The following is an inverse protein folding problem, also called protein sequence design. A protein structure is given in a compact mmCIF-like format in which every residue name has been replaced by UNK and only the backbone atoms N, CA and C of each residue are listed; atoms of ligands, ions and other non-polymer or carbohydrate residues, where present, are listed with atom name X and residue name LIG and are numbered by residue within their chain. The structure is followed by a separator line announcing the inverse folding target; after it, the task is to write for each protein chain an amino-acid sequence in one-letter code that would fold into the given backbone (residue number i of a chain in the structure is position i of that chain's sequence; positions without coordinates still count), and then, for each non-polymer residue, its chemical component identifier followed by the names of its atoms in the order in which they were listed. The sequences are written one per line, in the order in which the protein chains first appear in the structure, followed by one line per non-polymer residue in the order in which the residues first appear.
data_IF_945145359781
#
_entry.id   IF_945145359781
#
_cell.length_a   1.000
_cell.length_b   1.000
_cell.length_c   1.000
_cell.angle_alpha   90.00
_cell.angle_beta   90.00
_cell.angle_gamma   90.00
#
_symmetry.space_group_name_H-M   'P 1'
#
loop_
_entity.id
_entity.type
_entity.pdbx_description
1 polymer ?
#
# COMPACT_ATOMS: atom_id res chain seq x y z
N UNK A 1 50.25 -23.84 32.91
CA UNK A 1 48.67 -24.01 32.48
C UNK A 1 47.82 -23.09 32.25
N UNK A 2 48.10 -22.69 31.20
CA UNK A 2 46.84 -21.88 30.35
C UNK A 2 45.62 -22.20 30.86
N UNK A 3 44.61 -21.71 31.18
CA UNK A 3 43.12 -21.66 30.82
C UNK A 3 42.77 -20.84 29.88
N UNK A 4 42.77 -21.14 28.65
CA UNK A 4 42.05 -19.90 27.40
C UNK A 4 40.81 -19.64 27.80
N UNK A 5 40.48 -18.65 28.05
CA UNK A 5 38.74 -17.94 28.36
C UNK A 5 38.85 -17.26 26.81
N UNK A 6 37.83 -18.42 25.94
CA UNK A 6 37.43 -18.60 24.78
C UNK A 6 35.93 -17.99 24.98
N UNK A 7 35.72 -17.32 25.15
CA UNK A 7 33.79 -16.82 25.92
C UNK A 7 33.32 -15.73 25.23
N UNK A 8 34.06 -14.54 24.42
CA UNK A 8 33.29 -13.12 23.76
C UNK A 8 32.52 -13.61 22.86
N UNK A 9 33.17 -14.28 22.09
CA UNK A 9 32.21 -14.33 20.61
C UNK A 9 31.22 -15.06 20.46
N UNK A 10 31.17 -15.61 21.41
CA UNK A 10 29.70 -16.84 21.16
C UNK A 10 28.51 -16.22 21.96
N UNK A 11 28.68 -15.44 23.08
CA UNK A 11 28.12 -15.05 23.67
C UNK A 11 27.55 -13.60 22.90
N UNK A 12 27.90 -13.20 22.39
CA UNK A 12 27.83 -11.70 21.33
C UNK A 12 26.80 -12.45 20.22
N UNK A 13 27.25 -13.23 19.57
CA UNK A 13 26.18 -14.09 17.95
C UNK A 13 25.10 -14.22 19.14
N UNK A 14 25.35 -14.97 20.29
CA UNK A 14 23.76 -15.39 20.89
C UNK A 14 22.63 -14.78 21.26
N UNK A 15 23.08 -13.75 21.75
CA UNK A 15 22.39 -12.14 22.05
C UNK A 15 21.85 -11.12 21.11
N UNK A 16 22.85 -11.29 19.81
CA UNK A 16 22.20 -10.66 18.80
C UNK A 16 20.71 -11.55 17.76
N UNK A 17 21.20 -12.96 17.95
CA UNK A 17 20.44 -13.98 17.61
C UNK A 17 19.06 -13.76 17.83
N UNK A 18 19.21 -13.52 19.40
CA UNK A 18 17.73 -13.97 20.34
C UNK A 18 17.30 -11.97 20.35
N UNK A 19 18.04 -11.06 19.80
CA UNK A 19 17.68 -9.75 19.68
C UNK A 19 16.28 -9.54 18.00
N UNK A 20 17.25 -10.71 17.34
CA UNK A 20 16.35 -10.96 16.14
C UNK A 20 15.21 -11.72 16.31
N UNK A 21 14.84 -12.62 17.16
CA UNK A 21 14.17 -13.66 16.93
C UNK A 21 12.71 -12.27 17.88
N UNK A 22 13.11 -11.72 19.12
CA UNK A 22 12.75 -11.19 20.10
C UNK A 22 11.91 -10.08 18.64
N UNK A 23 12.69 -9.05 18.17
CA UNK A 23 12.35 -8.59 17.04
C UNK A 23 11.05 -8.83 15.79
N UNK A 24 11.53 -10.13 15.89
CA UNK A 24 10.64 -10.84 14.44
C UNK A 24 8.86 -11.02 15.44
N UNK A 25 8.97 -11.50 16.81
CA UNK A 25 8.33 -11.84 17.63
C UNK A 25 7.47 -11.04 17.94
N UNK A 26 7.52 -9.51 17.59
CA UNK A 26 7.28 -8.37 18.30
C UNK A 26 6.47 -7.52 17.03
N UNK A 27 6.80 -8.05 15.59
CA UNK A 27 6.24 -7.40 14.20
C UNK A 27 7.26 -6.68 13.59
N UNK A 28 8.44 -6.07 15.07
CA UNK A 28 9.32 -4.98 14.13
C UNK A 28 9.76 -5.30 12.98
N UNK A 29 10.49 -6.63 13.07
CA UNK A 29 11.19 -7.20 11.31
C UNK A 29 10.03 -8.58 10.74
N UNK A 30 9.23 -8.07 9.49
CA UNK A 30 8.20 -8.40 9.67
C UNK A 30 8.78 -9.67 7.87
N UNK A 31 9.72 -8.84 7.27
CA UNK A 31 10.45 -9.30 5.58
C UNK A 31 11.69 -10.66 6.09
N UNK A 32 11.90 -10.40 6.83
CA UNK A 32 13.18 -11.79 7.57
C UNK A 32 12.67 -13.06 8.40
N UNK A 33 12.58 -14.43 7.73
CA UNK A 33 12.47 -15.10 8.31
C UNK A 33 14.20 -14.90 9.63
N UNK A 34 13.66 -15.77 10.69
CA UNK A 34 14.72 -15.79 11.78
C UNK A 34 15.90 -16.82 11.10
N UNK A 35 16.84 -16.76 11.00
CA UNK A 35 18.06 -17.76 10.62
C UNK A 35 17.88 -18.86 12.10
N UNK A 36 18.26 -20.09 11.75
CA UNK A 36 18.56 -21.14 12.68
C UNK A 36 16.89 -21.36 13.20
N UNK A 37 15.70 -20.57 12.91
CA UNK A 37 14.78 -20.46 13.75
C UNK A 37 14.52 -22.55 13.64
N UNK A 38 14.38 -23.06 12.58
CA UNK A 38 14.27 -24.42 12.45
C UNK A 38 15.07 -25.28 13.33
N UNK A 39 16.42 -24.59 13.59
CA UNK A 39 16.75 -25.93 15.08
C UNK A 39 16.44 -26.01 15.63
N UNK A 40 16.65 -27.45 16.67
CA UNK A 40 15.81 -27.29 18.08
C UNK A 40 16.11 -26.95 18.98
N UNK A 41 17.33 -26.08 18.96
CA UNK A 41 17.86 -24.75 20.43
C UNK A 41 16.65 -23.58 20.05
N UNK A 42 16.60 -23.31 18.22
CA UNK A 42 16.10 -22.19 17.69
C UNK A 42 14.29 -22.18 18.46
N UNK A 43 13.52 -23.19 18.16
CA UNK A 43 12.40 -23.57 18.39
C UNK A 43 12.49 -23.70 19.85
N UNK A 44 13.32 -24.06 20.61
CA UNK A 44 13.13 -24.14 22.24
C UNK A 44 12.79 -22.61 22.71
N UNK A 45 13.86 -21.67 22.02
CA UNK A 45 13.38 -20.06 22.22
C UNK A 45 12.16 -19.66 22.43
N UNK A 46 11.99 -19.74 21.07
CA UNK A 46 10.33 -19.15 20.15
C UNK A 46 9.83 -19.48 21.17
N UNK A 47 9.64 -21.12 21.65
CA UNK A 47 8.30 -21.45 22.87
C UNK A 47 8.90 -20.55 24.25
N UNK A 48 10.01 -20.62 24.47
CA UNK A 48 9.91 -19.65 25.77
C UNK A 48 9.64 -18.32 25.82
N UNK A 49 9.51 -17.72 24.62
CA UNK A 49 9.12 -15.85 24.33
C UNK A 49 7.98 -15.94 24.70
N UNK A 50 7.18 -17.05 23.61
CA UNK A 50 6.01 -16.85 23.40
C UNK A 50 5.48 -17.78 25.48
N UNK A 51 5.90 -18.33 25.91
CA UNK A 51 5.14 -19.28 27.16
C UNK A 51 5.46 -17.73 27.80
N UNK A 52 6.61 -16.58 28.35
CA UNK A 52 6.63 -15.89 29.12
C UNK A 52 5.71 -14.51 28.47
N UNK A 53 5.57 -14.71 27.44
CA UNK A 53 4.32 -13.64 26.61
C UNK A 53 3.15 -13.98 27.24
N UNK A 54 2.96 -15.48 27.14
CA UNK A 54 1.62 -15.74 27.67
C UNK A 54 1.41 -15.76 28.89
N UNK A 55 2.14 -15.78 30.13
CA UNK A 55 2.30 -15.88 31.37
C UNK A 55 2.07 -14.42 31.98
N UNK A 56 2.73 -13.33 31.07
CA UNK A 56 2.72 -11.97 31.47
C UNK A 56 1.44 -11.41 30.84
N UNK A 57 0.75 -12.07 29.87
CA UNK A 57 -0.96 -11.33 29.47
C UNK A 57 -1.47 -12.20 30.19
N UNK A 58 -1.71 -13.30 30.79
CA UNK A 58 -2.34 -14.30 32.15
C UNK A 58 -1.89 -15.42 31.90
N UNK A 59 -1.46 -15.51 33.30
CA UNK A 59 -1.50 -16.57 34.25
C UNK A 59 -2.13 -18.08 33.22
N UNK A 60 -3.39 -18.11 33.16
CA UNK A 60 -4.65 -19.40 32.73
C UNK A 60 -3.86 -19.44 31.02
N UNK A 61 -2.92 -18.74 30.62
CA UNK A 61 -2.44 -19.14 29.16
C UNK A 61 -1.10 -19.44 29.30
N UNK A 62 -0.35 -19.82 29.96
CA UNK A 62 0.89 -20.43 30.58
C UNK A 62 0.97 -22.01 30.20
N UNK A 63 -0.13 -22.71 28.67
CA UNK A 63 0.09 -23.60 28.73
C UNK A 63 0.86 -24.45 27.93
N UNK A 64 1.80 -25.31 28.33
CA UNK A 64 2.68 -25.63 27.39
C UNK A 64 2.11 -27.06 26.39
N UNK A 65 2.44 -26.70 25.26
CA UNK A 65 1.70 -28.19 25.23
C UNK A 65 2.89 -29.25 25.06
N UNK A 66 2.15 -30.87 25.12
CA UNK A 66 3.06 -31.77 24.96
C UNK A 66 3.55 -31.88 23.27
N UNK A 67 4.78 -32.64 23.58
CA UNK A 67 5.10 -33.17 22.91
C UNK A 67 4.36 -34.07 21.13
N UNK A 68 3.73 -34.90 22.48
CA UNK A 68 3.16 -35.73 21.24
C UNK A 68 1.47 -35.22 20.80
N UNK A 69 1.07 -33.90 21.14
CA UNK A 69 0.37 -32.79 20.17
C UNK A 69 0.60 -32.07 19.07
N UNK A 70 2.16 -31.61 19.30
CA UNK A 70 2.71 -31.04 18.51
C UNK A 70 2.98 -31.65 17.32
N UNK A 71 3.85 -33.48 17.81
CA UNK A 71 3.84 -34.23 16.27
C UNK A 71 2.60 -34.46 16.07
N UNK A 72 1.52 -34.50 16.28
CA UNK A 72 0.02 -34.81 15.58
C UNK A 72 0.05 -32.76 14.90
N UNK A 73 -0.05 -32.48 15.13
CA UNK A 73 -0.46 -31.10 14.81
C UNK A 73 0.82 -30.81 13.73
N UNK A 74 2.01 -31.42 13.57
CA UNK A 74 2.81 -31.03 12.15
C UNK A 74 2.24 -32.25 11.08
N UNK A 75 2.06 -33.02 11.68
CA UNK A 75 1.72 -34.80 10.61
C UNK A 75 0.21 -33.88 9.98
N UNK A 76 -0.81 -33.31 11.24
CA UNK A 76 -2.32 -32.86 10.16
C UNK A 76 -1.84 -31.59 9.10
N UNK A 77 -0.85 -30.65 9.70
CA UNK A 77 -0.19 -29.44 8.69
C UNK A 77 0.44 -30.09 7.44
N UNK A 78 1.35 -31.43 7.47
CA UNK A 78 1.96 -31.79 6.49
C UNK A 78 0.90 -32.82 5.51
N UNK A 79 0.23 -33.19 5.89
CA UNK A 79 -0.99 -34.15 4.95
C UNK A 79 -2.15 -32.71 4.66
N UNK A 80 -1.87 -31.70 4.86
CA UNK A 80 -3.02 -30.44 4.18
C UNK A 80 -2.44 -30.30 2.82
N UNK A 81 -3.04 -30.04 1.56
CA UNK A 81 -2.97 -29.59 0.55
C UNK A 81 -2.65 -28.00 0.55
N UNK A 82 -1.05 -28.28 0.12
CA UNK A 82 -0.74 -26.29 -0.16
C UNK A 82 -2.03 -25.22 -0.66
N UNK A 83 -2.51 -24.56 0.28
CA UNK A 83 -3.56 -23.76 0.04
C UNK A 83 -2.92 -22.58 -1.31
N UNK A 84 -2.98 -23.20 -2.56
CA UNK A 84 -2.68 -22.25 -3.63
C UNK A 84 -3.26 -21.09 -3.41
N UNK A 85 -2.60 -20.13 -2.27
CA UNK A 85 -3.32 -18.70 -1.98
C UNK A 85 -3.29 -18.01 -3.69
N UNK A 86 -3.82 -17.95 -4.41
CA UNK A 86 -3.92 -16.91 -5.40
C UNK A 86 -2.93 -16.04 -5.38
N UNK A 87 -1.66 -15.47 -6.30
CA UNK A 87 -0.55 -13.93 -6.06
C UNK A 87 -1.63 -13.19 -5.45
N UNK A 88 -1.13 -12.59 -4.76
CA UNK A 88 -1.95 -11.50 -4.19
C UNK A 88 -1.27 -10.09 -4.81
N UNK A 89 -2.35 -10.04 -5.98
CA UNK A 89 -1.66 -8.73 -6.78
C UNK A 89 -2.13 -7.45 -6.00
N UNK A 90 -0.49 -7.56 -6.03
CA UNK A 90 0.02 -5.73 -5.36
C UNK A 90 0.46 -5.54 -6.30
N UNK A 91 -1.07 -4.17 -5.94
CA UNK A 91 -1.81 -2.87 -7.08
C UNK A 91 -0.44 -1.99 -6.92
N UNK A 92 0.50 -2.20 -7.58
CA UNK A 92 1.31 -0.77 -7.71
C UNK A 92 0.82 0.46 -8.33
N UNK A 93 0.71 1.05 -7.15
CA UNK A 93 -0.11 2.45 -7.09
C UNK A 93 1.35 3.10 -7.29
N UNK A 94 1.46 3.37 -8.96
CA UNK A 94 2.24 3.80 -9.83
C UNK A 94 1.78 5.11 -9.66
N UNK A 95 2.45 6.34 -8.86
CA UNK A 95 2.03 7.26 -8.24
C UNK A 95 1.93 8.11 -10.09
N UNK A 96 1.36 8.81 -10.44
CA UNK A 96 0.95 9.68 -11.19
C UNK A 96 1.46 11.05 -11.33
N UNK A 97 2.13 11.08 -9.95
CA UNK A 97 3.06 12.98 -9.54
C UNK A 97 3.84 13.05 -10.59
N UNK A 98 4.95 12.01 -11.49
CA UNK A 98 6.23 12.17 -12.08
C UNK A 98 5.13 12.68 -13.27
N UNK A 99 4.20 12.08 -13.92
CA UNK A 99 3.57 12.43 -15.46
C UNK A 99 3.07 13.87 -15.42
N UNK A 100 1.70 13.67 -14.28
CA UNK A 100 1.51 15.03 -14.29
C UNK A 100 2.30 16.31 -14.61
N UNK A 101 3.19 16.30 -13.48
CA UNK A 101 3.96 17.49 -13.57
C UNK A 101 4.72 17.56 -15.04
N UNK A 102 5.52 16.34 -15.48
CA UNK A 102 5.86 16.36 -16.70
C UNK A 102 5.07 17.12 -17.60
N UNK A 103 3.51 16.90 -17.63
CA UNK A 103 2.22 17.36 -18.70
C UNK A 103 2.12 18.73 -18.30
N UNK A 104 1.88 18.96 -17.02
CA UNK A 104 1.84 20.55 -16.53
C UNK A 104 3.50 21.50 -16.75
N UNK A 105 4.37 21.21 -16.95
CA UNK A 105 5.53 22.20 -17.40
C UNK A 105 5.60 22.21 -19.15
N UNK A 106 5.06 21.16 -20.04
CA UNK A 106 4.93 20.99 -21.47
C UNK A 106 4.06 21.75 -21.53
N UNK A 107 2.61 21.67 -20.93
CA UNK A 107 1.55 22.76 -21.25
C UNK A 107 2.10 24.63 -21.35
N UNK A 108 2.60 24.39 -20.14
CA UNK A 108 2.56 25.77 -19.92
C UNK A 108 4.01 26.53 -21.23
N UNK A 109 5.07 25.43 -21.52
CA UNK A 109 5.92 25.82 -22.51
C UNK A 109 5.54 26.19 -23.64
N UNK A 110 4.83 25.04 -24.12
CA UNK A 110 3.48 25.23 -25.38
C UNK A 110 2.62 26.44 -25.49
N UNK A 111 2.39 27.21 -24.25
CA UNK A 111 1.07 28.36 -24.54
C UNK A 111 2.16 29.38 -24.07
N UNK A 112 3.36 29.14 -23.46
CA UNK A 112 4.19 30.58 -23.76
C UNK A 112 5.05 30.94 -24.94
N UNK A 113 5.09 29.75 -25.49
CA UNK A 113 6.09 29.78 -26.86
C UNK A 113 5.31 31.08 -27.87
N UNK A 114 4.40 31.08 -28.44
CA UNK A 114 4.12 32.40 -29.02
C UNK A 114 4.46 33.68 -28.78
N UNK A 115 4.81 33.73 -27.20
CA UNK A 115 4.92 35.08 -26.80
C UNK A 115 6.30 35.28 -26.43
N UNK A 116 7.58 34.38 -26.35
CA UNK A 116 8.78 34.44 -26.76
C UNK A 116 9.45 34.41 -27.85
N UNK A 117 8.43 33.90 -28.91
CA UNK A 117 8.87 34.26 -30.62
C UNK A 117 8.27 35.78 -31.13
N UNK A 118 7.57 36.63 -29.85
CA UNK A 118 7.72 38.13 -30.58
C UNK A 118 8.69 38.71 -30.90
N UNK A 119 9.22 38.65 -32.54
CA UNK A 119 9.79 40.36 -33.11
C UNK A 119 8.91 41.19 -32.67
N UNK A 120 9.15 42.10 -32.08
CA UNK A 120 8.93 43.83 -31.87
C UNK A 120 8.26 43.60 -32.91
N UNK A 121 6.99 43.86 -33.67
CA UNK A 121 6.75 44.29 -34.76
C UNK A 121 5.19 44.51 -35.64
N UNK A 122 4.51 43.42 -34.62
CA UNK A 122 2.95 42.95 -34.92
C UNK A 122 2.23 43.17 -33.97
N UNK A 123 1.06 44.49 -34.09
CA UNK A 123 0.06 44.96 -33.88
C UNK A 123 -1.13 43.44 -34.08
N UNK A 124 -1.45 42.71 -33.28
CA UNK A 124 -2.30 41.69 -33.07
C UNK A 124 -3.93 42.75 -32.95
N UNK A 125 -4.58 42.52 -33.99
CA UNK A 125 -5.91 43.17 -33.84
C UNK A 125 -6.78 42.26 -33.10
N UNK A 126 -7.50 42.91 -31.54
CA UNK A 126 -8.13 42.12 -31.00
C UNK A 126 -9.36 41.82 -31.72
N UNK A 127 -9.83 40.14 -31.51
CA UNK A 127 -11.00 40.02 -31.99
C UNK A 127 -12.00 40.45 -31.28
N UNK A 128 -12.91 41.08 -31.36
CA UNK A 128 -14.13 41.34 -30.82
C UNK A 128 -14.67 39.73 -30.49
N UNK A 129 -14.99 39.41 -29.19
CA UNK A 129 -15.99 38.15 -28.86
C UNK A 129 -17.11 39.02 -28.39
N UNK A 130 -17.98 37.93 -28.96
CA UNK A 130 -19.84 38.21 -29.39
C UNK A 130 -20.53 37.48 -28.21
N UNK A 131 -20.60 38.14 -27.21
CA UNK A 131 -21.27 36.49 -26.04
C UNK A 131 -22.58 36.18 -26.92
N UNK A 132 -22.49 34.60 -27.35
CA UNK A 132 -23.42 34.64 -27.59
C UNK A 132 -23.22 32.76 -27.65
N UNK A 133 -24.40 31.85 -26.99
CA UNK A 133 -24.43 30.41 -27.01
C UNK A 133 -23.33 29.52 -26.92
N UNK A 134 -23.45 29.42 -25.60
CA UNK A 134 -22.94 27.89 -25.16
C UNK A 134 -22.96 27.01 -25.94
N UNK A 135 -21.88 26.15 -27.00
CA UNK A 135 -21.68 25.15 -27.59
C UNK A 135 -22.21 24.16 -27.04
N UNK A 136 -23.70 24.06 -27.66
CA UNK A 136 -24.45 23.12 -27.70
C UNK A 136 -24.32 22.59 -28.94
N UNK A 137 -23.05 21.26 -28.63
CA UNK A 137 -22.55 20.21 -30.04
C UNK A 137 -23.34 19.67 -30.22
N UNK A 138 -24.22 19.42 -31.55
CA UNK A 138 -25.32 18.40 -31.76
C UNK A 138 -24.99 17.36 -31.33
N UNK A 139 -23.54 16.94 -31.82
CA UNK A 139 -22.92 15.64 -31.38
C UNK A 139 -23.69 14.95 -29.97
N UNK A 140 -23.10 15.81 -28.79
CA UNK A 140 -23.46 15.82 -27.61
C UNK A 140 -25.21 15.46 -27.32
N UNK A 141 -25.62 16.51 -27.88
CA UNK A 141 -27.20 16.26 -28.08
C UNK A 141 -27.67 14.99 -28.58
N UNK A 142 -27.09 14.62 -29.54
CA UNK A 142 -27.37 12.89 -29.96
C UNK A 142 -27.06 11.76 -29.25
N UNK A 143 -26.10 12.00 -28.41
CA UNK A 143 -25.31 11.00 -27.27
C UNK A 143 -26.19 11.07 -26.11
N UNK A 144 -26.97 12.44 -26.19
CA UNK A 144 -27.56 12.43 -24.30
C UNK A 144 -28.85 11.92 -24.55
N UNK A 145 -29.66 11.74 -26.15
CA UNK A 145 -30.65 11.14 -26.42
C UNK A 145 -30.44 9.23 -26.68
N UNK A 146 -29.45 9.30 -27.13
CA UNK A 146 -29.25 7.65 -26.79
C UNK A 146 -29.02 7.02 -25.85
N UNK A 147 -28.15 8.06 -25.14
CA UNK A 147 -28.14 7.28 -23.64
C UNK A 147 -29.61 7.21 -22.53
N UNK A 148 -30.69 8.28 -23.39
CA UNK A 148 -31.92 8.20 -22.42
C UNK A 148 -32.72 7.20 -22.87
N UNK A 149 -32.90 6.89 -24.33
CA UNK A 149 -33.45 5.66 -24.76
C UNK A 149 -33.28 4.26 -24.08
N UNK A 150 -31.47 4.20 -23.57
CA UNK A 150 -31.19 3.09 -23.44
C UNK A 150 -31.38 3.26 -21.48
N UNK A 151 -31.52 4.05 -20.97
CA UNK A 151 -31.25 4.12 -19.60
C UNK A 151 -33.13 4.00 -18.88
N UNK A 152 -34.17 3.97 -19.67
CA UNK A 152 -35.33 4.30 -19.38
C UNK A 152 -35.59 5.61 -18.64
N UNK A 153 -37.12 5.98 -18.44
CA UNK A 153 -37.08 6.89 -18.09
C UNK A 153 -36.55 6.98 -16.33
N UNK A 154 -35.50 7.19 -15.99
CA UNK A 154 -34.81 7.58 -15.01
C UNK A 154 -35.43 9.43 -14.47
N UNK A 155 -36.00 9.85 -14.06
CA UNK A 155 -35.97 11.32 -13.79
C UNK A 155 -34.58 11.81 -12.94
N UNK A 156 -33.77 12.53 -14.11
CA UNK A 156 -32.77 13.29 -13.06
C UNK A 156 -33.52 14.28 -12.98
N UNK A 157 -33.29 14.12 -11.40
CA UNK A 157 -34.02 14.88 -10.26
C UNK A 157 -33.16 16.55 -10.87
N UNK A 158 -33.03 17.47 -11.00
CA UNK A 158 -32.62 18.69 -11.12
C UNK A 158 -32.12 19.54 -9.74
N UNK A 159 -31.00 19.23 -8.96
CA UNK A 159 -30.89 19.96 -7.68
C UNK A 159 -30.78 21.07 -7.40
N UNK A 160 -30.68 22.04 -7.58
CA UNK A 160 -30.38 23.16 -7.39
C UNK A 160 -30.12 23.61 -5.71
N UNK A 161 -28.16 23.94 -5.66
CA UNK A 161 -27.79 24.49 -4.71
C UNK A 161 -27.64 25.87 -4.92
N UNK A 162 -28.90 26.47 -3.83
CA UNK A 162 -28.89 28.04 -3.78
C UNK A 162 -27.22 28.29 -2.99
N UNK A 163 -26.35 28.86 -3.03
CA UNK A 163 -24.94 29.14 -2.21
C UNK A 163 -25.66 30.31 -1.29
N UNK A 164 -25.52 29.81 0.06
CA UNK A 164 -26.28 31.08 0.85
C UNK A 164 -25.89 31.97 1.07
N UNK A 165 -26.66 32.88 1.70
CA UNK A 165 -26.44 34.32 2.47
C UNK A 165 -25.91 34.54 3.20
N UNK A 166 -24.65 35.85 3.01
CA UNK A 166 -23.76 36.32 3.52
C UNK A 166 -24.11 37.81 3.82
N UNK A 167 -24.30 37.59 5.05
CA UNK A 167 -24.74 39.22 5.79
C UNK A 167 -23.73 38.75 7.19
#
# INVERSE_FOLDING_TARGET
MQTATRQPIESASNTHWGETLSAYLDGEQVENWPVDLDTPAGRQTWDTYHLIGDVLRNPELAIQPSQAFSTRLSRAIEDEMPIVAAPRRRHLRVGLSGLAVAAAVASVVWVAQPYLNQEPGSVQVLAEATPGAGASSPALGAYLEAHREVAGPSAVRQVSFEPGAMR
#
